data_IF_329891556756
#
_entry.id   IF_329891556756
#
_cell.length_a   1.000
_cell.length_b   1.000
_cell.length_c   1.000
_cell.angle_alpha   90.00
_cell.angle_beta   90.00
_cell.angle_gamma   90.00
#
_symmetry.space_group_name_H-M   'P 1'
#
loop_
_entity.id
_entity.type
_entity.pdbx_description
1 polymer ?
#
# COMPACT_ATOMS: atom_id res chain seq x y z
N UNK A 1 5.01 12.74 11.96
CA UNK A 1 5.99 13.26 12.08
C UNK A 1 6.54 14.33 11.30
N UNK A 2 5.70 15.46 11.15
CA UNK A 2 6.30 16.59 10.01
C UNK A 2 7.83 17.15 10.00
N UNK A 3 8.75 16.59 10.82
CA UNK A 3 9.59 17.28 11.37
C UNK A 3 10.92 16.38 10.76
N UNK A 4 10.37 15.13 10.79
CA UNK A 4 11.71 14.14 10.27
C UNK A 4 11.74 14.38 8.90
N UNK A 5 12.88 15.01 8.49
CA UNK A 5 13.46 14.94 6.81
C UNK A 5 13.46 13.87 5.87
N UNK A 6 12.89 13.28 6.48
CA UNK A 6 12.66 11.85 5.71
C UNK A 6 11.40 11.69 6.20
N UNK A 7 10.43 11.32 5.70
CA UNK A 7 9.02 11.59 5.11
C UNK A 7 8.26 10.21 4.60
N UNK A 8 8.61 10.04 3.50
CA UNK A 8 8.68 8.57 3.53
C UNK A 8 8.99 6.86 3.56
N UNK A 9 8.42 6.11 4.40
CA UNK A 9 8.74 4.87 4.91
C UNK A 9 8.78 4.03 3.55
N UNK A 10 8.51 4.51 2.36
CA UNK A 10 7.95 3.17 1.35
C UNK A 10 9.61 3.74 -0.07
N UNK A 11 10.14 4.60 0.31
CA UNK A 11 11.27 5.54 -0.72
C UNK A 11 12.33 5.88 0.17
N UNK A 12 12.55 5.45 1.68
CA UNK A 12 13.98 5.71 2.02
C UNK A 12 14.15 4.63 3.00
N UNK A 13 15.90 4.33 3.14
CA UNK A 13 15.85 3.12 3.93
C UNK A 13 15.33 4.05 5.71
N UNK A 14 14.93 2.62 6.13
CA UNK A 14 14.44 2.95 7.37
C UNK A 14 15.80 2.60 8.82
N UNK A 15 16.70 2.59 7.84
CA UNK A 15 17.75 2.80 8.84
C UNK A 15 18.99 3.60 8.79
N UNK A 16 18.09 4.86 7.98
CA UNK A 16 18.73 6.23 7.79
C UNK A 16 19.09 7.14 9.09
N UNK A 17 20.33 7.36 8.91
CA UNK A 17 21.29 8.39 10.20
C UNK A 17 20.40 9.28 10.00
N UNK A 18 19.78 9.88 8.80
CA UNK A 18 19.50 11.22 9.25
C UNK A 18 17.90 11.04 9.48
N UNK A 19 17.00 10.06 9.51
CA UNK A 19 15.95 9.61 10.32
C UNK A 19 15.55 9.97 11.77
N UNK A 20 14.73 10.89 12.07
CA UNK A 20 14.74 11.22 13.29
C UNK A 20 14.02 9.92 14.36
N UNK A 21 14.79 8.96 15.00
CA UNK A 21 14.00 7.82 15.35
C UNK A 21 13.98 7.96 17.32
N UNK A 22 13.96 9.12 17.76
CA UNK A 22 14.06 9.45 19.20
C UNK A 22 12.58 10.14 19.09
N UNK A 23 12.20 11.14 18.40
CA UNK A 23 11.27 12.32 18.96
C UNK A 23 9.90 11.84 18.10
N UNK A 24 9.00 11.70 18.94
CA UNK A 24 7.49 11.55 17.93
C UNK A 24 7.00 12.69 18.36
N UNK A 25 5.87 13.18 17.15
CA UNK A 25 5.02 14.67 17.58
C UNK A 25 3.72 14.03 17.00
N UNK A 26 2.44 14.77 17.94
CA UNK A 26 1.19 14.68 17.95
C UNK A 26 1.08 15.83 17.46
N UNK A 27 0.37 16.57 16.52
CA UNK A 27 -0.15 17.72 16.47
C UNK A 27 -1.49 17.49 16.09
N UNK A 28 -2.30 18.82 16.88
CA UNK A 28 -3.50 18.97 16.62
C UNK A 28 -4.27 20.48 15.83
N UNK A 29 -5.19 19.99 15.03
CA UNK A 29 -5.48 21.29 14.33
C UNK A 29 -6.64 21.59 14.50
N UNK A 30 -6.70 22.83 15.33
CA UNK A 30 -8.19 23.37 15.71
C UNK A 30 -8.34 24.61 14.65
N UNK A 31 -9.96 24.95 14.46
CA UNK A 31 -10.57 25.76 13.86
C UNK A 31 -10.15 27.06 15.14
N UNK A 32 -9.46 28.24 14.66
CA UNK A 32 -9.55 29.50 15.54
C UNK A 32 -10.94 29.69 16.17
N UNK A 33 -12.11 30.04 15.57
CA UNK A 33 -12.81 30.35 15.40
C UNK A 33 -14.17 29.49 16.21
N UNK A 34 -13.79 28.13 16.27
CA UNK A 34 -14.90 27.15 16.95
C UNK A 34 -14.57 27.00 18.63
N UNK A 35 -14.97 26.68 19.47
CA UNK A 35 -14.22 25.89 20.72
C UNK A 35 -14.54 24.48 20.50
N UNK A 36 -13.29 24.28 20.72
CA UNK A 36 -12.93 22.60 21.44
C UNK A 36 -14.42 22.10 22.04
N UNK A 37 -14.41 20.54 21.51
CA UNK A 37 -15.26 20.00 21.87
C UNK A 37 -14.65 19.37 23.03
N UNK A 38 -16.11 19.25 24.30
CA UNK A 38 -15.91 18.56 25.54
C UNK A 38 -15.38 17.19 24.85
N UNK A 39 -14.24 16.31 25.94
CA UNK A 39 -13.92 14.92 25.90
C UNK A 39 -15.03 13.91 26.14
N UNK A 40 -15.51 13.04 25.20
CA UNK A 40 -16.44 12.37 25.28
C UNK A 40 -15.81 10.96 26.10
N UNK A 41 -16.09 10.29 27.28
CA UNK A 41 -15.59 9.38 28.12
C UNK A 41 -16.18 8.33 27.57
N UNK A 42 -15.22 7.27 26.97
CA UNK A 42 -15.44 5.67 26.63
C UNK A 42 -14.90 5.14 27.02
N UNK A 43 -13.48 4.76 27.22
CA UNK A 43 -12.76 3.64 28.04
C UNK A 43 -13.50 3.41 29.60
N UNK A 44 -14.06 1.98 29.85
CA UNK A 44 -14.75 1.08 30.88
C UNK A 44 -15.93 1.88 31.08
N UNK A 45 -16.64 2.39 30.12
CA UNK A 45 -18.07 3.00 30.38
C UNK A 45 -18.76 1.65 30.21
N UNK A 46 -20.03 1.78 31.07
CA UNK A 46 -21.38 0.56 30.92
C UNK A 46 -21.75 0.46 29.11
N UNK A 47 -22.17 -0.78 28.73
CA UNK A 47 -22.35 -0.96 27.37
C UNK A 47 -23.42 0.25 27.16
N UNK A 48 -24.81 0.51 27.66
CA UNK A 48 -25.49 0.64 27.86
C UNK A 48 -25.30 2.71 27.18
N UNK A 49 -24.13 3.21 27.73
CA UNK A 49 -23.44 4.29 27.46
C UNK A 49 -22.62 4.58 26.48
N UNK A 50 -22.10 3.78 25.99
CA UNK A 50 -21.53 3.22 24.61
C UNK A 50 -22.33 2.80 23.60
N UNK A 51 -23.33 2.74 23.83
CA UNK A 51 -24.65 2.57 22.61
C UNK A 51 -24.69 3.64 22.25
N UNK A 52 -25.44 4.97 23.48
CA UNK A 52 -25.58 5.63 23.40
C UNK A 52 -24.48 6.84 23.20
N UNK A 53 -23.12 6.69 22.52
CA UNK A 53 -21.88 7.28 22.21
C UNK A 53 -22.08 7.09 20.37
N UNK A 54 -22.77 5.92 20.30
CA UNK A 54 -23.05 5.73 18.92
C UNK A 54 -24.03 6.25 17.81
N UNK A 55 -25.05 7.78 18.66
CA UNK A 55 -25.49 8.72 18.19
C UNK A 55 -25.05 9.88 18.05
N UNK A 56 -23.20 9.57 18.79
CA UNK A 56 -22.71 10.60 18.47
C UNK A 56 -22.39 11.52 17.19
N UNK A 57 -22.36 13.06 16.72
CA UNK A 57 -22.29 13.78 15.74
C UNK A 57 -20.92 13.68 15.05
N UNK A 58 -19.87 13.38 16.22
CA UNK A 58 -18.71 13.26 15.56
C UNK A 58 -18.35 11.81 15.61
N UNK A 59 -17.56 11.34 14.15
CA UNK A 59 -17.04 10.38 14.06
C UNK A 59 -16.16 9.28 15.08
N UNK A 60 -15.31 10.05 15.68
CA UNK A 60 -14.28 9.41 16.37
C UNK A 60 -14.71 9.09 17.47
N UNK A 61 -15.56 9.89 18.54
CA UNK A 61 -16.55 9.13 19.44
C UNK A 61 -17.29 7.82 19.23
N UNK A 62 -17.86 7.94 17.71
CA UNK A 62 -18.45 6.88 17.58
C UNK A 62 -17.87 5.64 17.19
N UNK A 63 -16.62 6.14 16.69
CA UNK A 63 -15.19 4.61 16.42
C UNK A 63 -14.58 4.02 17.32
N UNK A 64 -14.90 5.07 18.80
CA UNK A 64 -14.24 4.33 20.19
C UNK A 64 -15.32 3.89 20.99
N UNK A 65 -16.05 4.14 20.38
CA UNK A 65 -17.36 3.29 21.37
C UNK A 65 -17.67 2.13 20.53
N UNK A 66 -17.36 1.84 19.13
CA UNK A 66 -17.41 0.94 18.20
C UNK A 66 -15.98 -0.01 19.16
N UNK A 67 -15.24 0.54 18.90
CA UNK A 67 -13.98 -0.43 19.56
C UNK A 67 -13.78 -1.07 20.64
N UNK A 68 -14.54 0.26 21.75
CA UNK A 68 -14.59 -0.07 23.11
C UNK A 68 -15.75 -1.52 23.54
N UNK A 69 -16.80 -1.43 22.36
CA UNK A 69 -17.80 -2.32 22.27
C UNK A 69 -17.42 -3.79 21.99
N UNK A 70 -16.45 -3.85 21.19
CA UNK A 70 -15.56 -5.40 20.54
C UNK A 70 -14.63 -5.52 21.51
N UNK A 71 -14.32 -4.58 22.55
CA UNK A 71 -13.45 -5.54 23.50
C UNK A 71 -14.31 -6.04 24.66
N UNK A 72 -15.70 -5.99 24.46
CA UNK A 72 -16.38 -6.57 25.67
C UNK A 72 -17.21 -7.51 25.64
N UNK A 73 -17.40 -8.95 26.23
CA UNK A 73 -17.73 -9.96 25.57
C UNK A 73 -19.13 -10.28 25.08
N UNK A 74 -19.31 -10.76 24.05
CA UNK A 74 -20.78 -10.71 23.49
C UNK A 74 -22.03 -10.58 24.09
N UNK A 75 -21.88 -11.78 24.95
CA UNK A 75 -23.25 -11.67 25.78
C UNK A 75 -23.64 -10.90 26.40
N UNK A 76 -22.34 -9.83 26.69
CA UNK A 76 -22.87 -8.27 27.14
C UNK A 76 -23.54 -7.64 26.95
N UNK A 77 -23.08 -7.69 25.26
CA UNK A 77 -23.40 -6.17 24.44
C UNK A 77 -24.87 -6.89 23.58
N UNK A 78 -25.16 -8.14 23.24
CA UNK A 78 -25.84 -8.89 22.71
C UNK A 78 -27.57 -8.18 22.76
N UNK A 79 -28.30 -8.58 24.49
CA UNK A 79 -28.89 -8.32 24.81
C UNK A 79 -29.17 -6.62 24.83
N UNK A 80 -28.58 -5.51 25.48
CA UNK A 80 -28.62 -4.13 25.52
C UNK A 80 -28.72 -3.81 24.05
N UNK A 81 -27.88 -4.34 23.08
CA UNK A 81 -28.22 -3.87 21.71
C UNK A 81 -29.37 -3.89 20.81
N UNK A 82 -30.44 -5.64 21.04
CA UNK A 82 -31.53 -5.69 20.62
C UNK A 82 -32.00 -4.97 21.59
N UNK A 83 -32.41 -4.50 23.08
CA UNK A 83 -33.39 -3.39 23.69
C UNK A 83 -32.96 -2.14 23.17
N UNK A 84 -31.47 -1.51 22.82
CA UNK A 84 -31.28 -0.01 21.97
C UNK A 84 -31.89 -0.05 20.84
N UNK A 85 -31.90 -0.92 19.96
CA UNK A 85 -32.79 -1.11 18.50
C UNK A 85 -34.19 -1.06 18.02
N UNK A 86 -34.56 -1.07 19.26
CA UNK A 86 -36.53 -1.00 19.36
C UNK A 86 -36.36 0.39 19.63
N UNK A 87 -35.91 1.24 19.57
CA UNK A 87 -35.73 2.51 19.89
C UNK A 87 -35.82 3.15 18.36
N UNK A 88 -35.77 2.67 17.17
CA UNK A 88 -35.70 2.61 16.23
C UNK A 88 -36.20 2.42 15.26
N UNK A 89 -37.03 3.34 14.22
CA UNK A 89 -37.92 2.41 12.91
C UNK A 89 -36.95 2.26 11.34
N UNK A 90 -36.77 1.42 11.48
CA UNK A 90 -36.36 1.49 9.99
C UNK A 90 -36.92 2.02 9.00
N UNK A 91 -38.18 2.59 8.86
CA UNK A 91 -38.97 3.18 7.99
C UNK A 91 -38.62 4.81 8.19
N UNK A 92 -37.87 5.27 9.04
CA UNK A 92 -37.82 6.30 9.12
C UNK A 92 -35.96 6.99 8.76
N UNK A 93 -35.82 8.03 8.01
CA UNK A 93 -34.61 8.37 7.31
C UNK A 93 -33.60 8.95 8.68
N UNK A 94 -33.89 9.83 9.68
CA UNK A 94 -33.24 9.93 10.98
C UNK A 94 -32.87 8.72 11.70
N UNK A 95 -33.83 7.62 11.50
CA UNK A 95 -33.38 6.00 12.36
C UNK A 95 -32.22 4.96 11.79
N UNK A 96 -32.24 5.40 10.68
CA UNK A 96 -31.24 4.79 9.68
C UNK A 96 -30.09 4.76 10.32
N UNK A 97 -29.25 5.48 10.97
CA UNK A 97 -27.61 5.34 11.26
C UNK A 97 -27.60 4.64 12.65
N UNK A 98 -28.11 4.59 13.55
CA UNK A 98 -28.32 3.76 14.96
C UNK A 98 -28.76 2.25 14.31
N UNK A 99 -29.64 2.45 13.34
CA UNK A 99 -29.71 0.96 12.99
C UNK A 99 -28.47 0.32 12.06
N UNK A 100 -27.29 1.54 11.33
CA UNK A 100 -26.60 0.49 10.76
C UNK A 100 -25.53 0.48 11.87
N UNK A 101 -25.56 1.56 13.03
CA UNK A 101 -24.16 0.81 14.09
C UNK A 101 -24.59 -0.74 14.56
N UNK A 102 -26.02 -1.00 14.96
CA UNK A 102 -25.59 -1.97 15.42
C UNK A 102 -26.25 -3.01 14.11
N UNK A 103 -26.14 -3.04 12.47
CA UNK A 103 -25.89 -4.01 11.57
C UNK A 103 -24.45 -4.13 11.69
N UNK A 104 -23.20 -3.33 11.74
CA UNK A 104 -21.77 -3.40 12.24
C UNK A 104 -21.36 -3.63 12.79
N UNK A 105 -21.86 -3.64 14.20
CA UNK A 105 -21.68 -4.94 15.01
C UNK A 105 -22.07 -5.91 15.35
N UNK A 106 -22.64 -6.38 14.48
CA UNK A 106 -23.21 -7.75 14.11
C UNK A 106 -22.30 -8.25 12.88
N UNK A 107 -21.96 -7.35 12.22
CA UNK A 107 -20.87 -8.27 11.13
C UNK A 107 -19.40 -7.92 11.69
N UNK A 108 -19.12 -7.47 12.81
CA UNK A 108 -17.97 -7.58 13.68
C UNK A 108 -17.71 -8.69 14.01
N UNK A 109 -19.27 -9.01 14.71
CA UNK A 109 -18.81 -10.18 15.86
C UNK A 109 -19.65 -11.55 14.88
N UNK A 110 -19.74 -11.71 13.39
CA UNK A 110 -20.07 -12.57 12.75
C UNK A 110 -21.30 -13.13 13.14
N UNK A 111 -22.46 -12.47 13.36
CA UNK A 111 -23.74 -12.71 13.66
C UNK A 111 -23.99 -12.35 12.19
N UNK A 112 -25.20 -12.83 12.08
CA UNK A 112 -26.08 -13.20 10.82
C UNK A 112 -27.59 -12.54 11.67
N UNK A 113 -28.02 -11.25 11.25
CA UNK A 113 -29.24 -10.65 11.72
C UNK A 113 -29.56 -10.24 10.60
N UNK A 114 -30.91 -11.19 9.52
CA UNK A 114 -31.14 -11.38 8.26
C UNK A 114 -32.16 -10.16 8.42
N UNK A 115 -33.03 -10.55 9.38
CA UNK A 115 -34.17 -9.27 10.02
C UNK A 115 -33.84 -8.38 9.49
N UNK A 116 -32.42 -7.47 9.98
CA UNK A 116 -31.95 -5.88 10.14
C UNK A 116 -31.68 -5.68 9.17
N UNK A 117 -30.22 -6.52 8.36
CA UNK A 117 -30.16 -6.52 7.08
C UNK A 117 -31.19 -6.10 6.07
N UNK A 118 -32.74 -7.16 5.79
CA UNK A 118 -33.24 -6.49 5.00
C UNK A 118 -34.33 -5.64 5.23
N UNK A 119 -34.33 -4.98 6.31
CA UNK A 119 -34.83 -3.87 6.94
C UNK A 119 -34.11 -2.50 6.16
N UNK A 120 -32.96 -3.15 6.48
CA UNK A 120 -31.91 -1.68 6.09
C UNK A 120 -31.95 -1.26 4.54
N UNK A 121 -31.74 -2.73 3.61
CA UNK A 121 -31.46 -2.92 2.39
C UNK A 121 -33.23 -1.77 1.98
N UNK A 122 -33.98 -1.52 2.39
CA UNK A 122 -35.07 -1.13 2.31
C UNK A 122 -35.61 0.17 3.10
N UNK A 123 -34.38 1.00 3.64
CA UNK A 123 -34.29 2.22 4.11
C UNK A 123 -34.28 3.36 3.22
N UNK A 124 -35.21 4.26 4.00
CA UNK A 124 -35.57 5.45 2.87
C UNK A 124 -34.05 6.53 2.68
N UNK A 125 -33.14 6.12 3.58
CA UNK A 125 -31.96 6.62 3.63
C UNK A 125 -31.20 5.83 2.68
N UNK A 126 -30.62 6.92 0.96
CA UNK A 126 -29.84 6.19 0.54
C UNK A 126 -28.56 5.76 0.75
N UNK A 127 -27.93 6.52 1.57
CA UNK A 127 -26.23 5.98 2.16
C UNK A 127 -26.73 4.30 3.10
N UNK A 128 -28.13 4.17 3.73
CA UNK A 128 -28.14 2.90 4.84
C UNK A 128 -27.98 1.75 3.79
N UNK A 129 -29.14 1.97 2.48
CA UNK A 129 -29.04 1.10 1.65
C UNK A 129 -27.85 0.32 1.05
N UNK A 130 -26.98 1.72 0.71
CA UNK A 130 -25.44 1.35 0.18
C UNK A 130 -24.59 0.62 1.36
N UNK A 131 -24.73 0.92 2.38
CA UNK A 131 -23.96 0.38 3.74
C UNK A 131 -24.35 -1.08 3.82
N UNK A 132 -25.93 -1.64 3.93
CA UNK A 132 -26.21 -2.90 3.96
C UNK A 132 -26.13 -3.70 2.78
N UNK A 133 -26.22 -3.21 1.52
CA UNK A 133 -25.36 -3.77 0.48
C UNK A 133 -24.22 -4.64 0.54
N UNK A 134 -23.53 -3.44 1.36
CA UNK A 134 -22.24 -3.55 1.70
C UNK A 134 -22.11 -4.97 2.38
N UNK A 135 -22.53 -4.84 3.92
CA UNK A 135 -22.69 -6.07 4.38
C UNK A 135 -23.30 -7.21 3.81
N UNK A 136 -24.59 -7.45 3.02
CA UNK A 136 -25.23 -8.20 2.45
C UNK A 136 -23.67 -9.04 1.78
N UNK A 137 -23.16 -7.86 0.66
CA UNK A 137 -21.76 -8.70 -0.12
C UNK A 137 -20.74 -9.32 0.99
N UNK A 138 -20.10 -8.59 2.18
CA UNK A 138 -19.37 -9.57 2.90
C UNK A 138 -19.55 -10.89 3.35
N UNK A 139 -21.20 -11.23 3.74
CA UNK A 139 -21.59 -12.09 4.69
C UNK A 139 -22.04 -12.93 3.65
N UNK A 140 -21.81 -13.12 1.65
CA UNK A 140 -22.08 -13.45 1.15
C UNK A 140 -23.54 -14.60 1.06
N UNK A 141 -23.79 -15.34 0.09
CA UNK A 141 -24.96 -16.06 0.56
C UNK A 141 -24.62 -17.12 2.02
N UNK A 142 -26.41 -17.15 2.58
CA UNK A 142 -26.55 -17.52 4.21
C UNK A 142 -26.05 -19.00 3.98
N UNK A 143 -25.51 -19.93 3.21
CA UNK A 143 -24.81 -21.21 3.17
C UNK A 143 -23.43 -21.12 3.53
N UNK A 144 -23.25 -20.93 4.62
CA UNK A 144 -21.47 -20.75 5.10
C UNK A 144 -20.68 -22.08 3.90
N UNK A 145 -21.30 -23.03 3.91
CA UNK A 145 -20.43 -23.64 2.94
C UNK A 145 -19.96 -23.01 1.70
N UNK A 146 -21.14 -22.59 1.50
CA UNK A 146 -21.02 -21.36 0.03
C UNK A 146 -20.24 -20.11 -0.10
N UNK A 147 -19.44 -19.69 0.81
CA UNK A 147 -19.02 -19.10 1.23
C UNK A 147 -17.47 -18.68 0.73
N UNK A 148 -17.04 -18.86 -0.54
CA UNK A 148 -15.86 -18.52 -0.50
C UNK A 148 -15.73 -17.17 -0.88
N UNK A 149 -14.97 -16.85 0.07
CA UNK A 149 -14.11 -14.97 0.02
C UNK A 149 -14.59 -14.66 -1.81
N UNK A 150 -15.46 -13.16 -1.24
CA UNK A 150 -15.83 -12.70 -2.70
C UNK A 150 -14.73 -12.67 -3.68
N UNK A 151 -15.17 -13.39 -4.71
CA UNK A 151 -14.17 -14.06 -6.30
C UNK A 151 -13.46 -12.45 -6.18
N UNK A 152 -13.50 -11.44 -5.73
CA UNK A 152 -13.37 -9.71 -6.27
C UNK A 152 -11.69 -9.97 -5.56
N UNK A 153 -11.60 -10.29 -4.28
CA UNK A 153 -10.48 -10.15 -3.82
C UNK A 153 -9.38 -11.48 -3.54
N UNK A 154 -9.83 -12.62 -4.26
CA UNK A 154 -9.33 -14.15 -5.11
C UNK A 154 -8.85 -13.16 -6.31
N UNK A 155 -9.64 -12.64 -7.19
CA UNK A 155 -9.07 -11.78 -8.68
C UNK A 155 -8.28 -10.91 -8.33
N UNK A 156 -7.99 -10.42 -7.32
CA UNK A 156 -7.24 -8.98 -6.98
C UNK A 156 -5.86 -9.26 -6.12
N UNK A 157 -5.86 -10.81 -5.75
CA UNK A 157 -4.77 -11.67 -5.33
C UNK A 157 -3.79 -12.13 -6.39
N UNK A 158 -4.60 -13.12 -7.38
CA UNK A 158 -4.28 -13.46 -8.58
C UNK A 158 -4.41 -13.65 -9.81
N UNK A 159 -4.40 -12.25 -10.33
CA UNK A 159 -3.79 -11.43 -11.56
C UNK A 159 -2.40 -11.77 -11.87
N UNK A 160 -1.59 -13.15 -11.64
CA UNK A 160 -0.48 -12.91 -11.94
C UNK A 160 0.27 -12.88 -13.50
N UNK A 161 0.75 -11.52 -13.60
CA UNK A 161 1.60 -11.39 -14.82
C UNK A 161 1.67 -12.16 -15.33
N UNK A 162 1.10 -12.73 -16.45
CA UNK A 162 1.88 -13.54 -17.25
C UNK A 162 2.26 -12.84 -18.43
N UNK A 163 4.16 -13.46 -17.89
CA UNK A 163 5.28 -12.81 -18.20
C UNK A 163 5.75 -13.90 -19.31
N UNK A 164 5.61 -13.52 -19.74
CA UNK A 164 6.52 -14.34 -21.38
C UNK A 164 7.69 -14.02 -21.72
N UNK A 165 9.03 -14.39 -21.23
CA UNK A 165 10.10 -14.23 -21.90
C UNK A 165 10.15 -13.84 -23.56
N UNK A 166 11.22 -12.80 -23.80
CA UNK A 166 11.14 -12.89 -25.38
C UNK A 166 11.91 -14.34 -26.45
N UNK A 167 11.60 -14.00 -27.38
CA UNK A 167 12.33 -15.26 -28.17
C UNK A 167 14.06 -15.56 -28.19
N UNK A 168 14.50 -14.54 -28.09
CA UNK A 168 15.97 -14.47 -27.80
C UNK A 168 16.66 -14.87 -26.69
N UNK A 169 15.71 -14.95 -25.44
CA UNK A 169 16.42 -15.38 -24.04
C UNK A 169 15.96 -16.86 -24.05
N UNK A 170 16.95 -17.84 -23.80
CA UNK A 170 16.84 -19.31 -23.57
C UNK A 170 17.48 -19.60 -22.54
N UNK A 171 16.80 -21.33 -21.83
CA UNK A 171 17.42 -21.73 -20.58
C UNK A 171 16.65 -21.23 -19.40
N UNK A 172 18.19 -20.91 -18.90
CA UNK A 172 18.60 -20.02 -17.70
C UNK A 172 17.86 -18.25 -18.05
N UNK A 173 18.16 -17.78 -19.07
CA UNK A 173 18.24 -16.45 -19.00
C UNK A 173 16.41 -16.50 -19.10
N UNK A 174 15.60 -16.96 -19.95
CA UNK A 174 14.39 -16.94 -20.17
C UNK A 174 13.65 -17.20 -18.46
N UNK A 175 14.14 -18.60 -18.04
CA UNK A 175 13.33 -18.44 -16.69
C UNK A 175 13.63 -17.09 -15.25
N UNK A 176 15.04 -16.50 -15.94
CA UNK A 176 15.08 -15.55 -14.78
C UNK A 176 14.34 -14.36 -15.30
N UNK A 177 14.22 -13.58 -16.62
CA UNK A 177 13.38 -13.38 -17.22
C UNK A 177 12.00 -13.14 -16.35
N UNK A 178 11.59 -14.29 -16.14
CA UNK A 178 10.00 -14.40 -16.08
C UNK A 178 10.25 -14.44 -14.49
N UNK A 179 10.66 -14.86 -13.46
CA UNK A 179 11.46 -14.30 -12.61
C UNK A 179 11.03 -12.46 -11.82
N UNK A 180 12.48 -12.38 -13.47
CA UNK A 180 12.47 -10.75 -12.56
C UNK A 180 10.98 -9.80 -13.45
N UNK A 181 9.99 -10.48 -13.97
CA UNK A 181 8.68 -9.78 -14.08
C UNK A 181 8.15 -9.90 -13.05
N UNK A 182 8.36 -11.14 -12.10
CA UNK A 182 7.34 -11.21 -11.31
C UNK A 182 7.92 -10.72 -9.95
N UNK A 183 9.24 -10.40 -9.93
CA UNK A 183 9.62 -9.51 -9.15
C UNK A 183 9.63 -7.72 -9.44
N UNK A 184 9.48 -7.51 -10.59
CA UNK A 184 9.02 -5.91 -10.97
C UNK A 184 7.90 -6.20 -10.86
N UNK A 185 6.78 -6.56 -11.03
CA UNK A 185 5.46 -6.22 -10.26
C UNK A 185 5.15 -6.22 -8.96
N UNK A 186 5.96 -6.77 -7.99
CA UNK A 186 5.35 -6.89 -6.30
C UNK A 186 5.05 -5.72 -6.43
N UNK A 187 3.61 -6.07 -5.03
CA UNK A 187 4.05 -4.81 -4.39
C UNK A 187 4.69 -3.97 -3.96
N UNK A 188 4.84 -2.30 -4.13
CA UNK A 188 6.28 -1.75 -3.49
C UNK A 188 7.03 -2.17 -4.35
N UNK A 189 7.46 -2.80 -5.46
CA UNK A 189 8.65 -3.16 -5.93
C UNK A 189 8.78 -1.75 -7.50
N UNK A 190 9.15 -2.14 -8.25
CA UNK A 190 9.93 -1.42 -9.51
C UNK A 190 8.81 -0.72 -10.13
N UNK A 191 7.77 -1.30 -10.70
CA UNK A 191 6.39 -1.09 -11.54
C UNK A 191 5.52 -0.40 -10.70
N UNK A 192 5.47 0.15 -9.42
CA UNK A 192 5.15 1.21 -8.63
C UNK A 192 5.32 2.85 -8.73
N UNK A 193 7.36 3.01 -9.20
CA UNK A 193 7.16 4.30 -9.52
C UNK A 193 7.32 4.11 -11.39
N UNK A 194 8.29 2.94 -11.79
CA UNK A 194 8.71 3.00 -13.39
C UNK A 194 7.12 2.53 -13.98
N UNK A 195 6.11 1.90 -13.50
CA UNK A 195 4.85 1.51 -14.33
C UNK A 195 4.94 0.39 -14.54
N UNK A 196 4.07 -0.40 -15.14
CA UNK A 196 4.42 -1.77 -15.70
C UNK A 196 4.56 -1.88 -17.40
N UNK A 197 4.86 -0.49 -17.58
CA UNK A 197 5.18 -0.67 -19.16
C UNK A 197 6.62 0.10 -19.20
N UNK A 198 7.06 0.32 -17.82
CA UNK A 198 8.57 0.53 -18.18
C UNK A 198 8.91 2.34 -18.41
N UNK A 199 7.86 2.82 -18.76
CA UNK A 199 7.61 4.26 -19.30
C UNK A 199 8.15 5.50 -18.24
N UNK A 200 7.74 5.10 -16.91
CA UNK A 200 7.83 5.82 -15.96
C UNK A 200 6.47 6.80 -15.53
N UNK A 201 6.47 7.93 -14.81
CA UNK A 201 5.69 8.75 -14.39
C UNK A 201 6.20 9.79 -14.63
N UNK A 202 6.07 11.04 -15.35
CA UNK A 202 6.44 12.04 -15.22
C UNK A 202 6.00 13.36 -14.87
N UNK A 203 6.50 14.25 -13.81
CA UNK A 203 8.23 14.44 -14.34
C UNK A 203 8.70 13.87 -13.05
N UNK A 204 8.18 12.63 -12.39
CA UNK A 204 8.15 11.93 -10.82
C UNK A 204 9.15 10.51 -11.03
N UNK A 205 9.28 10.19 -12.10
CA UNK A 205 9.73 8.88 -12.36
C UNK A 205 10.17 8.52 -13.52
N UNK A 206 11.72 8.50 -13.85
CA UNK A 206 11.95 8.42 -15.00
C UNK A 206 12.09 6.58 -15.70
N UNK A 207 11.96 6.94 -17.41
CA UNK A 207 11.76 5.65 -18.19
C UNK A 207 12.64 4.99 -18.06
N UNK A 208 12.16 3.38 -18.07
CA UNK A 208 13.46 2.11 -18.00
C UNK A 208 13.73 1.64 -19.49
N UNK A 209 12.42 2.59 -20.63
CA UNK A 209 12.54 2.11 -21.95
C UNK A 209 13.96 2.68 -22.78
N UNK A 210 14.78 2.10 -23.71
CA UNK A 210 15.64 2.42 -24.37
C UNK A 210 16.25 3.59 -23.97
N UNK A 211 16.98 3.92 -22.57
CA UNK A 211 17.78 4.28 -21.80
C UNK A 211 19.06 3.68 -21.79
N UNK A 212 20.21 4.26 -21.80
CA UNK A 212 21.62 3.20 -21.78
C UNK A 212 21.99 3.53 -20.06
N UNK A 213 21.42 4.29 -19.30
CA UNK A 213 21.11 3.94 -17.67
C UNK A 213 20.36 2.40 -17.30
N UNK A 214 19.39 1.72 -18.16
CA UNK A 214 19.25 0.54 -18.28
C UNK A 214 20.06 -0.89 -19.17
N UNK A 215 20.26 -0.34 -20.59
CA UNK A 215 20.84 -1.18 -21.20
C UNK A 215 22.93 -1.07 -21.59
N UNK A 216 23.17 -0.03 -21.02
CA UNK A 216 24.61 0.08 -20.83
C UNK A 216 25.41 -1.01 -19.91
N UNK A 217 26.20 0.07 -19.02
CA UNK A 217 27.10 -0.94 -18.02
C UNK A 217 26.01 -1.39 -17.08
N UNK A 218 25.98 -2.84 -17.31
CA UNK A 218 25.54 -3.96 -15.97
C UNK A 218 26.48 -3.31 -14.53
N UNK A 219 27.43 -2.96 -14.18
CA UNK A 219 27.55 -2.84 -13.17
C UNK A 219 27.24 -1.11 -12.47
N UNK A 220 27.17 -0.24 -13.46
CA UNK A 220 26.16 0.32 -13.09
C UNK A 220 24.65 0.25 -12.83
N UNK A 221 24.43 -0.57 -13.21
CA UNK A 221 22.67 -0.93 -13.07
C UNK A 221 22.87 -1.17 -11.89
N UNK A 222 23.50 -2.32 -11.33
CA UNK A 222 23.40 -3.11 -10.24
C UNK A 222 23.92 -2.66 -9.28
N UNK A 223 24.85 -1.13 -9.65
CA UNK A 223 24.91 -0.20 -8.15
C UNK A 223 23.62 0.23 -7.72
N UNK A 224 22.82 1.00 -9.05
CA UNK A 224 21.68 2.05 -8.52
C UNK A 224 20.72 1.32 -8.30
N UNK A 225 20.62 -0.06 -8.11
CA UNK A 225 19.65 -0.98 -7.99
C UNK A 225 19.37 -1.27 -6.32
N UNK A 226 21.19 -1.82 -5.94
CA UNK A 226 21.46 -2.45 -4.38
C UNK A 226 21.61 -1.12 -3.80
N UNK A 227 21.84 0.32 -3.96
CA UNK A 227 21.82 1.55 -3.30
C UNK A 227 21.08 2.41 -3.35
N UNK A 228 20.20 2.55 -4.36
CA UNK A 228 19.91 3.45 -5.14
C UNK A 228 20.37 4.15 -5.69
N UNK A 229 19.84 5.68 -6.15
CA UNK A 229 20.75 6.98 -6.74
C UNK A 229 19.36 8.09 -6.40
N UNK A 230 20.72 8.92 -6.03
CA UNK A 230 19.70 10.37 -5.68
C UNK A 230 20.71 11.23 -6.23
N UNK A 231 20.24 12.67 -7.40
CA UNK A 231 21.05 13.90 -7.71
C UNK A 231 20.03 13.88 -9.42
N UNK A 232 20.61 15.12 -9.54
CA UNK A 232 20.25 15.33 -11.09
C UNK A 232 20.84 14.35 -12.47
N UNK A 233 19.75 13.68 -12.73
CA UNK A 233 20.35 12.44 -14.36
C UNK A 233 19.38 13.55 -15.28
N UNK A 234 19.77 12.64 -16.64
CA UNK A 234 19.23 13.11 -18.06
C UNK A 234 19.26 11.43 -18.37
N UNK A 235 17.54 11.33 -19.02
CA UNK A 235 16.96 10.13 -18.95
C UNK A 235 16.59 10.26 -21.04
N UNK A 236 16.80 10.08 -21.56
CA UNK A 236 16.29 10.09 -23.06
C UNK A 236 15.70 11.94 -23.49
N UNK A 237 16.99 12.69 -23.10
CA UNK A 237 16.91 13.63 -23.49
C UNK A 237 15.98 14.50 -22.26
N UNK A 238 15.75 13.79 -21.17
CA UNK A 238 14.70 14.36 -20.06
C UNK A 238 15.58 14.69 -18.88
N UNK A 239 15.81 16.40 -18.21
CA UNK A 239 16.16 15.92 -17.12
C UNK A 239 15.20 15.55 -15.65
N UNK A 240 15.68 14.79 -15.24
CA UNK A 240 15.13 14.49 -13.73
C UNK A 240 15.89 15.06 -12.56
N UNK A 241 15.44 15.98 -11.98
CA UNK A 241 16.26 16.73 -10.65
C UNK A 241 15.72 17.23 -9.13
N UNK A 242 16.03 16.41 -8.31
CA UNK A 242 15.69 16.50 -6.96
C UNK A 242 15.15 18.07 -6.36
N UNK A 243 15.68 18.97 -7.22
CA UNK A 243 15.54 20.32 -6.67
C UNK A 243 13.94 20.95 -7.43
N UNK A 244 13.32 19.80 -8.32
CA UNK A 244 12.28 19.90 -8.83
C UNK A 244 11.72 18.99 -8.32
N UNK A 245 11.33 18.16 -7.52
CA UNK A 245 10.86 17.62 -6.16
C UNK A 245 10.80 15.76 -6.81
N UNK A 246 12.02 15.60 -7.82
CA UNK A 246 12.31 14.23 -8.21
C UNK A 246 12.30 13.35 -6.99
N UNK A 247 11.97 12.21 -6.94
CA UNK A 247 12.37 11.55 -5.33
C UNK A 247 13.72 10.91 -5.85
N UNK A 248 14.04 10.60 -4.94
CA UNK A 248 15.26 9.46 -5.07
C UNK A 248 15.18 7.82 -5.59
N UNK A 249 15.72 7.31 -6.44
CA UNK A 249 15.58 6.15 -6.68
C UNK A 249 16.08 5.03 -5.20
N UNK A 250 14.90 4.34 -4.70
CA UNK A 250 14.97 3.81 -3.01
C UNK A 250 16.29 2.49 -3.58
N UNK A 251 16.76 2.04 -2.60
CA UNK A 251 18.32 0.98 -2.42
C UNK A 251 16.73 -0.18 -2.36
N UNK A 252 17.15 -1.48 -3.39
CA UNK A 252 16.98 -2.60 -3.16
C UNK A 252 17.71 -3.90 -2.52
N UNK A 253 19.23 -3.64 -2.29
CA UNK A 253 20.00 -4.44 -1.98
C UNK A 253 19.79 -5.14 -0.24
N UNK A 254 18.64 -5.01 0.55
CA UNK A 254 18.80 -4.97 1.70
C UNK A 254 17.26 -5.97 1.36
N UNK A 255 16.20 -5.96 0.45
CA UNK A 255 15.12 -6.27 0.15
C UNK A 255 15.19 -7.75 -0.61
N UNK A 256 16.22 -7.05 -2.06
CA UNK A 256 16.34 -8.40 -2.93
C UNK A 256 17.54 -8.90 -2.66
N UNK A 257 17.50 -10.69 -2.60
CA UNK A 257 18.97 -11.67 -2.57
C UNK A 257 18.73 -11.52 -4.10
N UNK A 258 20.60 -11.72 -4.62
CA UNK A 258 21.32 -11.92 -5.51
C UNK A 258 20.62 -12.23 -6.85
N UNK A 259 20.01 -13.56 -6.50
CA UNK A 259 19.34 -14.29 -7.26
C UNK A 259 17.93 -13.31 -8.28
N UNK A 260 17.25 -12.92 -7.50
CA UNK A 260 16.02 -11.97 -7.14
C UNK A 260 15.88 -10.60 -8.05
N UNK A 261 17.59 -9.93 -7.27
CA UNK A 261 17.86 -8.57 -8.20
C UNK A 261 18.53 -9.10 -9.47
N UNK A 262 19.65 -9.82 -9.79
CA UNK A 262 20.27 -10.23 -10.99
C UNK A 262 18.64 -10.52 -11.99
N UNK A 263 17.67 -11.44 -11.87
CA UNK A 263 16.23 -11.50 -12.68
C UNK A 263 15.73 -10.49 -12.46
N UNK A 264 15.43 -9.33 -11.78
CA UNK A 264 14.50 -7.97 -11.87
C UNK A 264 15.73 -7.41 -12.59
N UNK A 265 16.82 -7.10 -12.80
CA UNK A 265 17.51 -6.70 -14.08
C UNK A 265 17.65 -6.92 -15.52
N UNK A 266 17.84 -8.36 -15.36
CA UNK A 266 17.74 -9.06 -16.89
C UNK A 266 16.40 -8.95 -17.43
N UNK A 267 14.92 -8.91 -16.67
CA UNK A 267 13.42 -8.58 -16.92
C UNK A 267 13.92 -7.04 -17.60
N UNK A 268 14.12 -6.05 -17.00
CA UNK A 268 14.10 -4.57 -17.17
C UNK A 268 15.25 -4.30 -18.31
N UNK A 269 16.15 -4.99 -18.57
CA UNK A 269 17.26 -5.29 -19.42
C UNK A 269 16.18 -5.50 -21.05
N UNK A 270 15.66 -6.41 -21.07
CA UNK A 270 14.97 -7.20 -21.97
C UNK A 270 13.82 -7.10 -22.13
N UNK A 271 12.91 -5.85 -21.53
CA UNK A 271 11.15 -5.49 -21.81
C UNK A 271 11.37 -4.45 -22.31
N UNK A 272 10.18 -4.34 -23.02
CA UNK A 272 9.46 -3.23 -23.61
C UNK A 272 10.45 -2.69 -24.81
N UNK A 273 11.19 -3.46 -25.84
CA UNK A 273 12.23 -3.18 -26.75
C UNK A 273 13.63 -3.77 -26.44
N UNK A 274 14.19 -2.89 -25.10
CA UNK A 274 14.83 -3.57 -24.73
C UNK A 274 15.33 -4.44 -25.48
N UNK A 275 17.05 -5.14 -25.39
CA UNK A 275 17.67 -5.69 -25.98
C UNK A 275 19.56 -5.21 -25.24
N UNK A 276 19.63 -6.18 -24.25
CA UNK A 276 21.05 -6.26 -23.34
C UNK A 276 21.29 -7.58 -23.25
N UNK A 277 22.60 -8.02 -22.50
CA UNK A 277 23.16 -9.28 -21.68
C UNK A 277 22.12 -9.38 -20.45
N UNK A 278 21.48 -10.78 -20.31
CA UNK A 278 21.13 -10.63 -18.49
C UNK A 278 22.34 -10.64 -17.83
N UNK A 279 21.74 -10.24 -16.14
CA UNK A 279 22.86 -10.16 -15.59
C UNK A 279 22.85 -11.04 -14.35
N UNK A 280 23.58 -11.82 -14.09
CA UNK A 280 23.84 -12.92 -13.60
C UNK A 280 23.78 -13.07 -11.68
N UNK A 281 23.66 -13.63 -11.21
CA UNK A 281 23.26 -13.54 -9.41
C UNK A 281 24.96 -13.52 -8.97
N UNK A 282 26.01 -14.27 -9.99
CA UNK A 282 27.51 -13.90 -9.61
C UNK A 282 27.84 -12.32 -9.54
N UNK A 283 27.66 -11.65 -10.98
CA UNK A 283 27.73 -10.19 -10.99
C UNK A 283 26.96 -9.63 -10.19
N UNK A 284 26.36 -9.84 -9.66
CA UNK A 284 25.01 -9.22 -8.30
C UNK A 284 25.81 -8.93 -7.40
N UNK A 285 26.33 -10.41 -6.88
CA UNK A 285 26.70 -11.14 -5.62
C UNK A 285 28.25 -10.00 -5.66
N UNK A 286 29.47 -10.21 -6.43
CA UNK A 286 30.52 -9.13 -6.63
C UNK A 286 30.50 -8.41 -6.59
N UNK A 287 29.31 -6.89 -7.13
CA UNK A 287 29.25 -5.49 -6.92
C UNK A 287 28.42 -5.71 -5.51
N UNK A 288 27.79 -6.34 -4.73
CA UNK A 288 27.22 -5.86 -3.40
C UNK A 288 28.44 -6.53 -2.61
N UNK A 289 29.39 -7.12 -2.90
CA UNK A 289 30.40 -7.45 -1.84
C UNK A 289 31.48 -6.12 -2.26
N UNK A 290 31.54 -5.93 -3.31
CA UNK A 290 32.80 -4.63 -3.20
C UNK A 290 32.26 -3.26 -3.02
N UNK A 291 30.96 -3.42 -2.70
CA UNK A 291 29.93 -1.92 -2.28
C UNK A 291 29.56 -2.34 -0.66
N UNK A 292 29.67 -3.40 0.04
CA UNK A 292 28.68 -3.50 1.15
C UNK A 292 29.27 -2.33 2.15
N UNK A 293 30.04 -1.43 2.31
CA UNK A 293 30.10 -0.47 2.74
C UNK A 293 29.50 0.79 3.00
N UNK A 294 28.75 0.80 1.97
CA UNK A 294 28.01 2.00 1.18
C UNK A 294 26.68 1.75 1.70
N UNK A 295 26.56 2.71 2.70
CA UNK A 295 25.19 3.16 3.22
C UNK A 295 24.30 4.30 2.79
N UNK A 296 24.95 4.86 1.78
CA UNK A 296 24.08 6.34 1.17
C UNK A 296 24.24 6.01 -0.13
N UNK A 297 22.65 6.56 -0.96
CA UNK A 297 22.63 6.45 -2.61
C UNK A 297 23.99 6.66 -3.28
N UNK A 298 23.66 6.76 -4.00
CA UNK A 298 25.01 6.83 -5.19
C UNK A 298 24.65 8.23 -5.58
N UNK A 299 25.57 9.37 -5.97
CA UNK A 299 25.62 10.32 -6.83
C UNK A 299 25.71 10.43 -8.80
N UNK A 300 25.05 10.44 -9.11
CA UNK A 300 25.13 10.02 -10.86
C UNK A 300 26.44 10.90 -11.36
N UNK A 301 26.71 11.51 -10.97
CA UNK A 301 28.48 12.54 -11.27
C UNK A 301 29.80 10.95 -10.87
N UNK A 302 29.03 10.64 -9.77
CA UNK A 302 30.11 9.07 -8.88
C UNK A 302 29.36 8.35 -10.23
N UNK A 303 29.13 7.39 -9.98
CA UNK A 303 28.63 6.54 -10.98
C UNK A 303 28.93 6.99 -12.47
N UNK A 304 28.92 8.38 -13.07
CA UNK A 304 29.51 8.02 -14.74
C UNK A 304 30.95 8.36 -14.78
N UNK A 305 31.64 8.93 -14.05
CA UNK A 305 33.00 8.68 -13.76
C UNK A 305 33.48 7.58 -14.06
N UNK A 306 32.99 6.57 -12.84
CA UNK A 306 33.51 5.14 -12.91
C UNK A 306 32.84 4.52 -14.36
N UNK A 307 31.50 4.62 -15.20
CA UNK A 307 30.91 4.06 -15.75
C UNK A 307 30.37 5.11 -16.27
N UNK A 308 30.70 5.62 -17.70
CA UNK A 308 30.06 6.21 -18.25
C UNK A 308 29.44 5.84 -19.01
N UNK A 309 27.92 7.05 -19.50
CA UNK A 309 26.93 6.87 -20.75
C UNK A 309 27.56 6.39 -21.72
N UNK A 310 27.38 4.52 -22.32
CA UNK A 310 27.55 4.84 -23.79
C UNK A 310 26.74 5.31 -24.77
N UNK A 311 27.17 6.06 -25.65
CA UNK A 311 26.84 6.32 -27.12
C UNK A 311 25.65 5.86 -27.72
#
# INVERSE_FOLDING_TARGET
DWQNMIIGHMQHNIRDPKRDKKHGRIFRMIHKDRPLQDPVAIHGQPVAKLLEALLHPADGVRERARTELDTRARAEVERPLREWMKRFDPKKKEDAHPLLEALWWHQRQNIRDEQLLAALLESPEPHARIAAATVKHFWGPADPTQGAMPTVIADAREKKVKINAPRHLKGSDAKAYVLGGEVFHREAHCATCHQADGKGLDPAFPPLVGTPWVTGSEERLIKIALHGIHGKIEVNGKTYDPEKGVPPMTAFGAILNDKELAAVLTYVRNSWGNKAAPVSAEAVKKVRESTKDRSIFWKPEDLLKEHPLEN
#
